data_IF_595528580843
#
_entry.id   IF_595528580843
#
_cell.length_a   1.000
_cell.length_b   1.000
_cell.length_c   1.000
_cell.angle_alpha   90.00
_cell.angle_beta   90.00
_cell.angle_gamma   90.00
#
_symmetry.space_group_name_H-M   'P 1'
#
loop_
_entity.id
_entity.type
_entity.pdbx_description
1 polymer ?
#
# COMPACT_ATOMS: atom_id res chain seq x y z
N UNK A 1 -9.97 31.32 -0.75
CA UNK A 1 -8.30 31.58 -0.46
C UNK A 1 -8.13 30.45 -0.08
N UNK A 2 -7.37 29.58 -0.90
CA UNK A 2 -6.67 28.59 -0.22
C UNK A 2 -5.69 28.92 0.32
N UNK A 3 -5.39 28.64 1.84
CA UNK A 3 -3.97 29.13 2.35
C UNK A 3 -2.90 28.19 2.10
N UNK A 4 -2.01 29.04 1.36
CA UNK A 4 -0.42 28.23 1.01
C UNK A 4 -0.09 27.30 2.12
N UNK A 5 0.00 26.00 1.85
CA UNK A 5 0.96 24.72 2.32
C UNK A 5 2.41 25.05 2.64
N UNK A 6 2.81 25.66 3.59
CA UNK A 6 3.96 26.08 3.73
C UNK A 6 5.18 24.85 3.54
N UNK A 7 6.45 24.44 3.24
CA UNK A 7 7.11 23.30 3.64
C UNK A 7 7.48 23.31 5.07
N UNK A 8 7.60 22.04 5.10
CA UNK A 8 7.78 21.24 6.95
C UNK A 8 6.09 21.17 7.64
N UNK A 9 5.41 21.96 7.29
CA UNK A 9 4.35 21.40 7.94
C UNK A 9 3.40 20.28 7.60
N UNK A 10 2.85 19.86 8.72
CA UNK A 10 1.83 19.03 8.75
C UNK A 10 1.12 18.87 8.03
N UNK A 11 0.12 18.13 7.17
CA UNK A 11 -1.17 18.00 6.54
C UNK A 11 -1.73 16.86 6.70
N UNK A 12 -3.12 17.41 6.82
CA UNK A 12 -4.38 15.56 6.58
C UNK A 12 -5.10 15.96 5.74
N UNK A 13 -4.92 14.40 5.04
CA UNK A 13 -6.21 14.22 4.16
C UNK A 13 -7.29 14.38 4.79
N UNK A 14 -8.12 15.24 3.74
CA UNK A 14 -9.46 15.41 4.05
C UNK A 14 -10.64 14.71 3.30
N UNK A 15 -10.22 14.23 2.21
CA UNK A 15 -11.38 13.33 1.35
C UNK A 15 -11.06 11.77 1.59
N UNK A 16 -12.70 11.15 1.79
CA UNK A 16 -12.06 9.12 2.14
C UNK A 16 -10.93 8.95 1.13
N UNK A 17 -10.28 9.08 -0.01
CA UNK A 17 -9.12 8.80 -0.63
C UNK A 17 -9.00 9.64 -1.80
N UNK A 18 -7.57 9.86 -1.43
CA UNK A 18 -6.97 11.39 -2.61
C UNK A 18 -6.15 10.58 -3.16
N UNK A 19 -5.65 10.97 -4.35
CA UNK A 19 -4.50 10.11 -5.83
C UNK A 19 -3.28 10.72 -5.43
N UNK A 20 -2.42 10.45 -5.01
CA UNK A 20 -0.74 11.05 -4.88
C UNK A 20 -0.49 10.65 -6.60
N UNK A 21 -0.08 11.10 -7.04
CA UNK A 21 0.77 11.38 -8.65
C UNK A 21 2.95 11.17 -7.86
N UNK A 22 2.87 10.51 -9.64
CA UNK A 22 4.41 10.50 -9.22
C UNK A 22 5.17 11.99 -9.62
N UNK A 23 4.00 12.66 -10.51
CA UNK A 23 4.55 14.30 -10.36
C UNK A 23 3.71 15.07 -10.67
N UNK A 24 3.74 16.34 -10.53
CA UNK A 24 2.56 17.44 -10.36
C UNK A 24 1.95 17.98 -11.71
N UNK A 25 1.13 16.59 -11.68
CA UNK A 25 0.30 16.71 -13.29
C UNK A 25 -1.22 15.77 -12.90
N UNK A 26 -1.94 15.95 -13.98
CA UNK A 26 -3.46 15.45 -13.18
C UNK A 26 -3.09 14.02 -14.23
N UNK A 27 -2.56 13.61 -15.73
CA UNK A 27 -2.49 12.45 -15.97
C UNK A 27 -1.17 12.10 -15.55
N UNK A 28 -0.59 12.31 -14.85
CA UNK A 28 0.62 11.62 -14.22
C UNK A 28 0.51 10.23 -13.33
N UNK A 29 1.05 9.28 -13.22
CA UNK A 29 0.68 7.96 -12.76
C UNK A 29 0.51 7.97 -10.98
N UNK A 30 -0.82 7.40 -10.52
CA UNK A 30 -0.82 7.29 -9.90
C UNK A 30 -0.39 6.43 -8.83
N UNK A 31 0.71 6.92 -7.87
CA UNK A 31 1.37 5.97 -7.03
C UNK A 31 1.09 5.96 -5.93
N UNK A 32 0.01 5.93 -5.08
CA UNK A 32 -0.43 6.03 -4.00
C UNK A 32 -1.86 6.87 -4.10
N UNK A 33 -2.73 6.40 -2.64
CA UNK A 33 -3.35 7.29 -1.93
C UNK A 33 -3.38 7.59 -0.72
N UNK A 34 -4.25 9.00 -0.42
CA UNK A 34 -4.00 9.41 0.63
C UNK A 34 -5.25 9.18 1.57
N UNK A 35 -5.52 8.40 2.40
CA UNK A 35 -7.20 8.12 3.31
C UNK A 35 -7.37 9.27 4.27
N UNK A 36 -8.49 9.35 4.32
CA UNK A 36 -9.34 10.49 5.08
C UNK A 36 -8.30 10.45 7.02
N UNK A 37 -8.17 11.63 7.11
CA UNK A 37 -6.88 11.65 8.13
C UNK A 37 -5.71 11.50 8.59
N UNK A 38 -5.69 10.73 7.12
CA UNK A 38 -3.77 10.53 7.08
C UNK A 38 -2.92 11.27 6.83
N UNK A 39 -1.88 11.55 7.74
CA UNK A 39 -1.20 12.92 8.46
C UNK A 39 -0.01 12.83 7.24
N UNK A 40 0.42 13.95 6.34
CA UNK A 40 1.54 13.61 5.60
C UNK A 40 2.82 15.28 5.88
N UNK A 41 3.87 15.01 5.53
CA UNK A 41 4.87 16.03 5.85
C UNK A 41 4.80 16.79 4.32
N UNK A 42 4.25 17.91 4.10
CA UNK A 42 4.59 18.82 2.75
C UNK A 42 6.28 18.96 2.71
N UNK A 43 6.61 18.81 2.09
CA UNK A 43 8.13 18.91 1.44
C UNK A 43 8.35 20.33 0.44
N UNK A 44 7.14 20.36 -0.55
CA UNK A 44 7.51 21.17 -1.70
C UNK A 44 5.85 21.79 -2.09
N UNK A 45 5.64 23.17 -2.50
CA UNK A 45 4.33 23.52 -3.28
C UNK A 45 5.24 24.11 -4.77
N UNK A 46 3.80 23.47 -5.61
CA UNK A 46 4.19 23.90 -6.96
C UNK A 46 2.60 24.32 -7.46
N UNK A 47 2.08 25.72 -7.38
CA UNK A 47 1.31 26.27 -7.99
C UNK A 47 0.11 25.44 -6.92
N UNK A 48 -0.63 24.54 -7.88
CA UNK A 48 -2.02 23.78 -7.28
C UNK A 48 -1.34 22.08 -6.28
N UNK A 49 -0.66 22.09 -6.62
CA UNK A 49 0.78 20.89 -5.74
C UNK A 49 1.23 20.87 -4.86
N UNK A 50 1.30 19.92 -4.13
CA UNK A 50 2.15 19.80 -3.32
C UNK A 50 3.22 18.54 -3.32
N UNK A 51 4.29 18.40 -2.94
CA UNK A 51 5.05 17.42 -2.99
C UNK A 51 4.99 16.81 -1.49
N UNK A 52 4.80 15.78 -0.95
CA UNK A 52 4.77 15.06 0.30
C UNK A 52 5.17 13.48 0.48
N UNK A 53 4.87 13.75 1.77
CA UNK A 53 5.55 12.15 2.27
C UNK A 53 4.73 11.93 3.41
N UNK A 54 4.49 10.55 3.35
CA UNK A 54 3.64 9.62 3.71
C UNK A 54 3.68 9.83 5.62
N UNK A 55 3.54 8.58 6.67
CA UNK A 55 4.04 8.53 7.56
C UNK A 55 4.81 7.27 7.07
N UNK A 56 4.68 6.76 5.97
CA UNK A 56 5.37 4.99 5.71
C UNK A 56 6.45 5.69 4.71
N UNK A 57 7.10 6.91 5.02
CA UNK A 57 7.74 7.60 4.24
C UNK A 57 7.97 7.56 2.53
N UNK A 58 6.82 7.63 2.15
CA UNK A 58 6.35 7.35 0.85
C UNK A 58 6.37 8.65 0.17
N UNK A 59 6.80 9.01 -1.03
CA UNK A 59 6.78 10.51 -1.99
C UNK A 59 5.77 10.52 -2.78
N UNK A 60 5.19 11.63 -3.04
CA UNK A 60 4.40 12.15 -4.21
C UNK A 60 4.14 12.99 -4.22
N UNK A 61 3.17 13.46 -5.07
CA UNK A 61 2.52 14.80 -5.25
C UNK A 61 0.76 14.86 -5.32
N UNK A 62 0.29 15.75 -4.71
CA UNK A 62 -0.62 15.97 -4.70
C UNK A 62 -1.71 17.09 -4.65
N UNK A 63 -2.66 17.18 -4.92
CA UNK A 63 -3.38 18.87 -5.24
C UNK A 63 -3.89 19.00 -3.63
N UNK A 64 -3.47 20.21 -3.66
CA UNK A 64 -3.31 21.26 -2.10
C UNK A 64 -5.02 20.62 -1.87
N UNK A 65 -6.12 21.14 -2.86
CA UNK A 65 -7.69 20.82 -2.36
C UNK A 65 -7.73 19.76 -1.22
N UNK A 66 -7.16 18.38 -1.40
CA UNK A 66 -7.36 17.36 -0.53
C UNK A 66 -6.66 17.84 0.62
N UNK A 67 -5.88 18.48 0.89
CA UNK A 67 -4.76 18.94 2.37
C UNK A 67 -6.05 20.13 3.18
N UNK A 68 -6.05 19.54 4.49
CA UNK A 68 -6.81 20.01 5.21
C UNK A 68 -5.43 20.88 6.34
N UNK A 69 -5.30 21.77 7.16
CA UNK A 69 -4.50 22.32 8.02
C UNK A 69 -4.74 21.27 9.67
N UNK A 70 -3.76 21.17 9.96
CA UNK A 70 -3.15 21.07 11.24
C UNK A 70 -3.42 21.90 12.55
N UNK A 71 -4.24 22.51 13.09
CA UNK A 71 -4.08 23.28 14.28
C UNK A 71 -3.81 22.30 15.29
N UNK A 72 -2.10 22.10 15.29
CA UNK A 72 -1.71 21.78 16.75
C UNK A 72 -1.54 20.58 16.25
N UNK A 73 -1.37 18.99 17.53
CA UNK A 73 -0.75 17.95 17.30
C UNK A 73 -2.21 17.19 16.15
N UNK A 74 -1.40 16.24 15.35
CA UNK A 74 -1.97 15.28 14.23
C UNK A 74 -2.50 14.02 16.00
N UNK A 75 -4.02 14.13 15.29
CA UNK A 75 -4.80 13.03 15.87
C UNK A 75 -4.48 11.61 15.46
N UNK A 76 -3.82 10.55 16.61
CA UNK A 76 -3.56 9.21 15.82
C UNK A 76 -5.15 8.44 15.11
N UNK A 77 -5.84 8.51 15.08
CA UNK A 77 -6.90 8.28 14.90
C UNK A 77 -6.68 7.54 13.36
N UNK A 78 -6.33 7.77 12.50
CA UNK A 78 -5.99 7.18 10.95
C UNK A 78 -5.39 6.13 10.86
N UNK A 79 -4.49 5.59 11.86
CA UNK A 79 -3.90 4.32 12.49
C UNK A 79 -4.73 3.57 13.20
N UNK A 80 -5.14 2.72 13.46
CA UNK A 80 -5.75 1.70 14.43
C UNK A 80 -4.04 1.59 15.60
N UNK A 81 -4.94 1.22 16.89
CA UNK A 81 -4.39 0.49 17.93
C UNK A 81 -3.19 -1.07 17.47
N UNK A 82 -2.25 -0.67 17.35
CA UNK A 82 -1.89 -1.80 17.20
C UNK A 82 -2.00 -3.29 17.81
N UNK A 83 -2.08 -4.33 16.62
CA UNK A 83 -2.81 -5.92 17.08
C UNK A 83 -1.74 -6.95 16.79
N UNK A 84 -0.98 -6.98 17.91
CA UNK A 84 0.37 -7.85 17.43
C UNK A 84 -0.10 -9.59 17.08
N UNK A 85 -0.83 -9.95 17.71
CA UNK A 85 -1.56 -11.21 17.08
C UNK A 85 -3.13 -11.27 16.14
N UNK A 86 -2.85 -10.01 15.56
CA UNK A 86 -4.28 -10.11 14.46
C UNK A 86 -3.09 -10.86 13.21
N UNK A 87 -4.28 -11.27 12.36
CA UNK A 87 -3.88 -12.19 11.49
C UNK A 87 -4.29 -11.14 9.85
N UNK A 88 -2.55 -10.42 9.24
CA UNK A 88 -3.14 -9.68 8.06
C UNK A 88 -3.88 -10.52 6.75
N UNK A 89 -3.67 -11.52 6.51
CA UNK A 89 -4.39 -12.72 5.80
C UNK A 89 -6.07 -12.18 5.96
N UNK A 90 -6.92 -12.26 7.43
CA UNK A 90 -7.96 -12.16 7.39
C UNK A 90 -8.43 -10.64 6.87
N UNK A 91 -7.37 -9.59 7.22
CA UNK A 91 -7.70 -8.56 6.77
C UNK A 91 -7.58 -7.83 5.67
N UNK A 92 -6.92 -8.92 4.73
CA UNK A 92 -6.88 -8.85 2.89
C UNK A 92 -7.90 -9.64 2.74
N UNK A 93 -8.65 -10.31 3.53
CA UNK A 93 -9.93 -11.28 2.37
C UNK A 93 -11.30 -10.11 2.63
N UNK A 94 -10.94 -9.14 3.18
CA UNK A 94 -12.01 -8.31 3.40
C UNK A 94 -12.18 -7.43 1.50
N UNK A 95 -11.24 -7.34 0.94
CA UNK A 95 -10.74 -7.08 -0.34
C UNK A 95 -11.20 -8.02 -1.34
N UNK A 96 -11.54 -9.52 -0.82
CA UNK A 96 -11.63 -10.05 -2.24
C UNK A 96 -12.95 -9.89 -2.89
N UNK A 97 -12.72 -9.33 -4.06
CA UNK A 97 -13.50 -8.85 -5.66
C UNK A 97 -13.16 -7.53 -5.65
N UNK A 98 -12.64 -7.07 -4.88
CA UNK A 98 -12.30 -5.37 -5.21
C UNK A 98 -11.14 -5.30 -6.55
N UNK A 99 -11.90 -4.34 -7.76
CA UNK A 99 -11.14 -4.09 -8.66
C UNK A 99 -9.71 -4.26 -8.22
N UNK A 100 -8.76 -4.68 -9.02
CA UNK A 100 -7.30 -4.36 -9.47
C UNK A 100 -7.35 -2.76 -10.02
N UNK A 101 -6.89 -1.93 -8.79
CA UNK A 101 -6.69 -0.18 -9.46
C UNK A 101 -4.89 -0.04 -9.25
N UNK A 102 -3.82 0.07 -9.88
CA UNK A 102 -2.92 0.90 -9.63
C UNK A 102 -2.37 1.80 -8.74
N UNK A 103 -1.75 1.85 -7.72
CA UNK A 103 -1.43 2.58 -6.62
C UNK A 103 -2.92 2.86 -5.88
N UNK A 104 -3.84 1.94 -6.22
CA UNK A 104 -5.26 1.48 -5.57
C UNK A 104 -4.83 1.95 -3.45
N UNK A 105 -5.31 2.02 -3.00
CA UNK A 105 -5.56 1.37 -1.38
C UNK A 105 -7.20 1.53 -0.91
N UNK A 106 -8.01 1.45 -1.29
CA UNK A 106 -9.33 1.22 -1.07
C UNK A 106 -9.97 -0.10 -1.64
N UNK A 107 -11.23 -0.26 -1.14
CA UNK A 107 -12.08 -1.34 -1.72
C UNK A 107 -13.33 -1.05 -3.15
N UNK A 108 -12.46 0.56 -3.26
CA UNK A 108 -12.93 0.42 -4.79
C UNK A 108 -12.41 0.19 -5.62
N UNK A 109 -10.77 0.06 -5.42
CA UNK A 109 -9.53 -0.52 -6.63
C UNK A 109 -8.19 -0.27 -5.48
N UNK A 110 -7.94 -1.15 -5.82
CA UNK A 110 -6.38 -1.71 -4.84
C UNK A 110 -5.50 -2.77 -5.62
N UNK A 111 -4.24 -2.49 -5.38
CA UNK A 111 -3.17 -3.03 -5.90
C UNK A 111 -2.30 -4.43 -5.05
N UNK A 112 -1.60 -5.19 -5.60
CA UNK A 112 -0.82 -6.11 -4.61
C UNK A 112 -0.18 -5.69 -3.72
N UNK A 113 0.60 -4.48 -4.02
CA UNK A 113 1.24 -3.99 -2.66
C UNK A 113 0.01 -3.20 -1.74
N UNK A 114 -0.63 -2.40 -2.20
CA UNK A 114 -1.49 -1.88 -1.65
C UNK A 114 -2.16 -2.74 -0.26
N UNK A 115 -2.70 -3.94 -0.93
CA UNK A 115 -3.26 -4.96 -0.50
C UNK A 115 -2.25 -5.58 0.84
N UNK A 116 -1.30 -5.68 0.85
CA UNK A 116 -0.58 -5.82 1.88
C UNK A 116 -0.45 -4.83 2.73
N UNK A 117 -0.37 -3.93 2.58
CA UNK A 117 -0.30 -2.23 3.13
C UNK A 117 -1.77 -2.29 3.54
N UNK A 118 -2.49 -2.46 2.94
CA UNK A 118 -4.00 -1.95 3.54
C UNK A 118 -4.43 -3.36 4.92
N UNK A 119 -3.98 -4.44 4.46
CA UNK A 119 -4.05 -5.76 5.41
C UNK A 119 -2.89 -5.13 6.62
N UNK A 120 -1.71 -5.16 6.58
CA UNK A 120 -1.17 -4.77 8.22
C UNK A 120 -1.55 -3.08 8.62
N UNK A 121 -1.76 -1.99 7.55
CA UNK A 121 -2.93 -0.91 8.05
C UNK A 121 -3.92 -1.30 9.31
N UNK A 122 -4.30 -2.04 8.80
CA UNK A 122 -6.25 -2.09 10.08
C UNK A 122 -5.58 -3.20 11.15
N UNK A 123 -4.42 -3.76 11.21
CA UNK A 123 -3.64 -4.16 12.36
C UNK A 123 -3.03 -2.85 12.80
N UNK A 124 -2.81 -2.07 13.03
CA UNK A 124 -1.91 -0.63 12.97
C UNK A 124 -0.70 -0.58 13.14
N UNK A 125 0.18 -1.77 12.21
CA UNK A 125 1.34 -2.03 11.18
C UNK A 125 1.35 -1.27 10.48
N UNK A 126 2.91 0.04 10.11
CA UNK A 126 2.75 0.31 8.99
C UNK A 126 4.24 -0.23 8.37
N UNK A 127 3.54 -1.08 6.64
CA UNK A 127 4.50 -1.73 5.74
C UNK A 127 4.75 -0.16 4.68
N UNK A 128 6.50 -0.83 4.16
CA UNK A 128 6.27 0.17 2.90
C UNK A 128 5.05 0.20 1.78
N UNK A 129 5.35 0.87 0.84
CA UNK A 129 4.21 0.92 0.12
C UNK A 129 4.50 0.08 -1.39
N UNK A 130 5.55 -0.29 -2.00
CA UNK A 130 5.81 -1.02 -2.97
C UNK A 130 6.64 -2.26 -2.48
N UNK A 131 6.07 -2.95 -3.81
CA UNK A 131 5.90 -4.49 -3.47
C UNK A 131 7.75 -4.84 -3.30
N UNK A 132 8.71 -4.34 -4.07
CA UNK A 132 10.48 -4.06 -3.73
C UNK A 132 10.77 -3.58 -2.22
N UNK A 133 9.97 -2.52 -2.35
CA UNK A 133 10.24 -1.68 -0.71
C UNK A 133 9.76 -2.91 0.21
N UNK A 134 8.67 -3.77 -0.13
CA UNK A 134 8.10 -4.88 1.18
C UNK A 134 8.65 -5.86 1.60
N UNK A 135 9.38 -6.17 0.37
CA UNK A 135 10.44 -7.11 0.42
C UNK A 135 11.46 -7.03 0.91
N UNK A 136 12.35 -5.83 0.51
CA UNK A 136 13.38 -4.99 1.31
C UNK A 136 13.42 -5.00 3.14
N UNK A 137 12.26 -4.85 3.14
CA UNK A 137 11.40 -5.03 4.66
C UNK A 137 11.57 -6.28 5.44
N UNK A 138 11.46 -7.41 4.70
CA UNK A 138 11.21 -8.33 5.25
C UNK A 138 12.29 -9.68 5.38
N UNK A 139 12.06 -10.46 6.24
CA UNK A 139 13.08 -12.05 6.10
C UNK A 139 12.95 -12.38 5.41
N UNK A 140 13.79 -12.78 4.59
CA UNK A 140 13.77 -14.22 3.56
C UNK A 140 13.67 -15.36 4.29
N UNK A 141 13.02 -16.10 3.41
CA UNK A 141 12.63 -17.48 4.31
C UNK A 141 12.72 -18.74 3.06
N UNK A 142 12.77 -19.73 3.66
CA UNK A 142 12.77 -20.83 2.97
C UNK A 142 11.50 -21.23 2.46
N UNK A 143 11.38 -22.26 1.17
CA UNK A 143 10.00 -22.47 1.07
C UNK A 143 9.33 -23.24 1.79
N UNK A 144 10.25 -24.74 2.55
CA UNK A 144 9.55 -25.03 3.77
C UNK A 144 9.51 -24.56 4.94
N UNK A 145 9.76 -23.94 5.26
CA UNK A 145 9.53 -22.53 6.56
C UNK A 145 8.06 -21.82 6.35
N UNK A 146 7.49 -21.83 5.16
CA UNK A 146 5.93 -21.14 4.66
C UNK A 146 4.79 -21.40 5.75
N UNK A 147 4.28 -20.21 6.03
CA UNK A 147 2.94 -20.05 6.87
C UNK A 147 2.38 -19.37 6.29
N UNK A 148 0.99 -19.23 6.53
CA UNK A 148 0.04 -18.55 6.18
C UNK A 148 0.24 -17.14 7.13
N UNK A 149 0.36 -16.11 5.67
CA UNK A 149 0.66 -14.57 6.18
C UNK A 149 2.00 -14.48 5.76
N UNK A 150 2.55 -15.23 5.42
CA UNK A 150 4.25 -15.38 4.95
C UNK A 150 4.01 -14.29 3.39
N UNK A 151 4.91 -13.84 2.52
CA UNK A 151 4.72 -13.20 1.14
C UNK A 151 5.44 -13.74 0.19
N UNK A 152 4.94 -14.10 -1.02
CA UNK A 152 5.31 -14.20 -2.29
C UNK A 152 5.64 -13.43 -3.09
N UNK A 153 7.02 -12.85 -3.32
CA UNK A 153 7.71 -12.16 -4.02
C UNK A 153 7.65 -12.71 -5.51
N UNK A 154 7.12 -11.99 -6.41
CA UNK A 154 7.76 -12.27 -8.43
C UNK A 154 8.00 -11.34 -8.44
N UNK A 155 9.51 -11.70 -9.56
CA UNK A 155 10.46 -11.00 -10.30
C UNK A 155 11.41 -11.07 -9.80
N UNK A 156 12.66 -10.27 -9.92
CA UNK A 156 14.46 -10.21 -9.59
C UNK A 156 14.77 -9.89 -8.40
N UNK A 157 15.73 -10.27 -7.77
CA UNK A 157 16.01 -10.33 -6.55
C UNK A 157 16.31 -8.69 -5.87
N UNK A 158 14.96 -7.96 -5.19
CA UNK A 158 15.18 -6.34 -4.66
C UNK A 158 14.20 -5.98 -5.43
N UNK A 159 13.77 -6.66 -7.06
CA UNK A 159 12.89 -5.65 -8.01
C UNK A 159 11.31 -6.36 -7.96
N UNK A 160 10.82 -6.81 -6.98
CA UNK A 160 9.77 -7.32 -6.41
C UNK A 160 8.65 -6.49 -7.61
N UNK A 161 8.12 -6.93 -8.42
CA UNK A 161 7.13 -6.00 -9.19
C UNK A 161 5.72 -6.74 -9.16
N UNK A 162 5.33 -7.61 -7.77
CA UNK A 162 4.14 -8.58 -7.77
C UNK A 162 4.47 -9.26 -6.27
N UNK A 163 3.49 -9.49 -5.58
CA UNK A 163 3.64 -9.93 -4.04
C UNK A 163 2.02 -9.96 -4.05
N UNK A 164 2.20 -10.80 -2.84
CA UNK A 164 0.63 -11.69 -2.70
C UNK A 164 1.08 -12.20 -1.14
N UNK A 165 0.07 -12.62 -0.13
CA UNK A 165 -0.57 -13.26 0.52
C UNK A 165 0.08 -14.72 0.66
N UNK A 166 0.58 -15.34 1.35
CA UNK A 166 0.78 -16.78 1.18
C UNK A 166 -0.75 -17.73 2.04
N UNK A 167 -1.48 -18.55 1.50
CA UNK A 167 -2.70 -19.35 2.20
C UNK A 167 -2.20 -20.37 3.07
N UNK A 168 -1.34 -21.30 2.42
CA UNK A 168 -1.00 -22.81 2.75
C UNK A 168 -1.75 -23.02 1.87
N UNK A 169 -0.82 -24.31 1.52
CA UNK A 169 -1.32 -25.53 0.57
C UNK A 169 -1.73 -25.18 -0.83
N UNK A 170 -0.48 -24.42 -0.87
CA UNK A 170 -0.27 -23.51 -2.09
C UNK A 170 -1.11 -22.96 -2.97
N UNK A 171 -1.77 -22.11 -2.19
CA UNK A 171 -2.49 -21.05 -2.58
C UNK A 171 -2.32 -19.71 -1.69
N UNK A 172 -2.61 -18.70 -2.35
CA UNK A 172 -2.42 -17.24 -2.35
C UNK A 172 -3.23 -16.75 -2.40
N UNK A 173 -3.28 -15.18 -1.67
CA UNK A 173 -4.59 -14.18 -2.21
C UNK A 173 -3.32 -12.95 -2.06
N UNK A 174 -4.19 -12.48 -3.80
CA UNK A 174 -3.25 -11.03 -4.13
C UNK A 174 -4.25 -10.48 -4.96
N UNK A 175 -4.12 -9.29 -5.26
CA UNK A 175 -4.82 -8.15 -6.41
C UNK A 175 -3.80 -8.40 -7.59
N UNK A 176 -4.49 -8.80 -8.68
CA UNK A 176 -4.11 -9.08 -9.97
C UNK A 176 -4.50 -8.27 -11.53
N UNK A 177 -3.97 -7.78 -11.81
CA UNK A 177 -4.17 -6.93 -13.49
C UNK A 177 -4.30 -8.37 -14.49
N UNK A 178 -3.95 -9.80 -13.92
CA UNK A 178 -3.91 -10.58 -14.77
C UNK A 178 -5.58 -10.68 -16.01
N UNK A 179 -5.26 -11.07 -17.13
CA UNK A 179 -6.21 -10.60 -18.02
C UNK A 179 -7.29 -11.88 -18.01
N UNK A 180 -8.65 -11.64 -17.70
CA UNK A 180 -9.86 -12.43 -16.85
C UNK A 180 -9.54 -12.35 -15.74
N UNK A 181 -8.95 -11.86 -14.67
CA UNK A 181 -9.20 -11.67 -13.64
C UNK A 181 -9.28 -10.17 -13.06
N UNK A 182 -8.46 -9.24 -12.93
CA UNK A 182 -8.53 -7.79 -12.75
C UNK A 182 -8.85 -7.54 -11.76
N UNK A 183 -8.72 -8.11 -10.34
CA UNK A 183 -9.04 -8.37 -9.11
C UNK A 183 -8.61 -9.01 -7.78
N UNK A 184 -8.88 -8.67 -6.71
CA UNK A 184 -8.38 -9.40 -5.67
C UNK A 184 -9.19 -10.63 -5.71
N UNK A 185 -8.34 -11.53 -5.59
CA UNK A 185 -8.46 -13.46 -5.52
C UNK A 185 -7.92 -13.92 -4.50
N UNK A 186 -8.42 -15.35 -3.98
CA UNK A 186 -7.57 -16.53 -4.27
C UNK A 186 -7.68 -17.36 -5.36
N UNK A 187 -6.08 -17.83 -5.33
CA UNK A 187 -5.91 -18.58 -6.89
C UNK A 187 -5.04 -19.64 -6.29
N UNK A 188 -4.62 -20.67 -7.04
CA UNK A 188 -3.27 -21.98 -6.96
C UNK A 188 -2.17 -21.04 -7.04
N UNK A 189 -1.24 -21.14 -6.08
CA UNK A 189 0.33 -20.32 -6.16
C UNK A 189 0.86 -20.99 -7.88
N UNK A 190 0.94 -22.05 -8.30
CA UNK A 190 1.22 -22.12 -9.32
C UNK A 190 0.73 -21.76 -10.78
N UNK A 191 -0.60 -21.19 -10.66
CA UNK A 191 -1.30 -20.30 -11.49
C UNK A 191 -1.06 -18.89 -11.68
N UNK A 192 -0.53 -18.69 -10.64
CA UNK A 192 0.40 -17.17 -10.80
C UNK A 192 1.71 -17.05 -11.16
N UNK A 193 2.20 -18.29 -10.69
CA UNK A 193 3.79 -18.49 -10.47
C UNK A 193 4.62 -18.04 -12.05
N UNK A 194 3.96 -18.75 -13.12
CA UNK A 194 4.55 -18.71 -14.71
C UNK A 194 5.83 -18.87 -14.76
N UNK A 195 6.71 -17.90 -15.29
CA UNK A 195 8.20 -17.99 -15.58
C UNK A 195 8.87 -16.86 -14.26
N UNK A 196 8.40 -16.49 -13.79
CA UNK A 196 8.87 -15.54 -12.47
C UNK A 196 9.54 -16.38 -11.60
N UNK A 197 10.60 -15.18 -11.42
CA UNK A 197 11.49 -15.73 -9.83
C UNK A 197 10.69 -15.27 -9.03
N UNK A 198 11.10 -16.40 -7.70
CA UNK A 198 9.86 -16.42 -6.31
C UNK A 198 10.65 -16.53 -5.47
N UNK A 199 10.26 -15.42 -4.44
CA UNK A 199 11.24 -15.39 -3.00
C UNK A 199 9.91 -15.67 -2.06
N UNK A 200 10.51 -16.00 -0.86
CA UNK A 200 9.46 -16.30 -0.17
C UNK A 200 10.17 -15.30 1.22
N UNK A 201 9.14 -14.06 1.74
CA UNK A 201 9.57 -13.38 2.83
C UNK A 201 9.01 -13.35 3.92
N UNK A 202 9.25 -12.85 5.21
CA UNK A 202 8.11 -12.62 6.30
C UNK A 202 8.87 -11.00 6.98
N UNK A 203 7.16 -10.50 7.14
CA UNK A 203 7.41 -9.29 7.23
C UNK A 203 7.31 -9.33 8.74
N UNK A 204 6.69 -9.97 9.48
CA UNK A 204 6.15 -9.82 11.12
C UNK A 204 6.89 -11.23 11.71
N UNK A 205 7.45 -11.77 12.62
CA UNK A 205 7.54 -12.74 13.87
C UNK A 205 6.62 -12.82 14.33
#
# INVERSE_FOLDING_TARGET
MARSQDPGQVALCRDDAAPVRATPHDEAEQVTQLLAGEPVTVEETNGEWARIRTAYDYPGWIHTVHLGHVPGTVPRTWLPEPRPDGDPVAEAHAYVGTPYEWGGMTERGIDCSGLVHMAHRRLGRLVPRDAHEQEAAAEPIDESELRRGDLVCFGPPGEAHHIAFWLGEGRILHATQREGAGLVLEEPFEQARGQHEIRFVRLFN
#
